data_IF_647140852301
#
_entry.id   IF_647140852301
#
_cell.length_a   1.000
_cell.length_b   1.000
_cell.length_c   1.000
_cell.angle_alpha   90.00
_cell.angle_beta   90.00
_cell.angle_gamma   90.00
#
_symmetry.space_group_name_H-M   'P 1'
#
loop_
_entity.id
_entity.type
_entity.pdbx_description
1 polymer ?
#
# COMPACT_ATOMS: atom_id res chain seq x y z
N UNK A 1 -21.78 -20.60 0.43
CA UNK A 1 -20.29 -20.78 0.24
C UNK A 1 -19.85 -19.87 1.11
N UNK A 2 -18.63 -20.28 1.82
CA UNK A 2 -17.73 -19.71 2.89
C UNK A 2 -16.96 -18.94 1.86
N UNK A 3 -16.31 -17.67 1.73
CA UNK A 3 -15.28 -16.94 1.55
C UNK A 3 -14.47 -16.44 2.44
N UNK A 4 -13.26 -17.20 2.09
CA UNK A 4 -12.18 -16.91 2.89
C UNK A 4 -11.50 -15.32 2.32
N UNK A 5 -11.32 -14.59 3.16
CA UNK A 5 -11.28 -13.18 2.68
C UNK A 5 -9.74 -13.13 3.82
N UNK A 6 -8.89 -13.29 2.85
CA UNK A 6 -7.54 -12.79 2.94
C UNK A 6 -7.40 -11.98 1.86
N UNK A 7 -6.99 -10.66 2.40
CA UNK A 7 -6.97 -9.11 1.77
C UNK A 7 -5.30 -8.76 2.12
N UNK A 8 -4.61 -9.22 0.86
CA UNK A 8 -3.42 -7.86 1.07
C UNK A 8 -3.43 -6.81 0.72
N UNK A 9 -3.94 -5.93 2.04
CA UNK A 9 -4.10 -4.51 1.60
C UNK A 9 -3.13 -3.80 2.11
N UNK A 10 -1.41 -4.08 0.94
CA UNK A 10 -0.78 -3.38 1.05
C UNK A 10 -1.22 -1.65 1.02
N UNK A 11 -1.64 -0.72 1.64
CA UNK A 11 -1.79 0.18 1.79
C UNK A 11 -0.84 1.37 2.86
N UNK A 12 0.26 1.63 1.82
CA UNK A 12 1.42 2.87 3.02
C UNK A 12 0.88 4.05 2.30
N UNK A 13 0.37 4.97 3.56
CA UNK A 13 0.53 6.51 3.61
C UNK A 13 0.98 6.96 4.55
N UNK A 14 2.30 7.70 4.63
CA UNK A 14 3.07 8.29 5.35
C UNK A 14 2.47 8.77 6.61
N UNK A 15 2.70 8.19 7.60
CA UNK A 15 2.48 9.39 9.37
C UNK A 15 3.11 10.73 8.88
N UNK A 16 2.41 11.70 8.44
CA UNK A 16 3.01 12.95 8.94
C UNK A 16 3.00 13.00 10.74
N UNK A 17 3.81 12.94 10.87
CA UNK A 17 4.48 12.95 12.51
C UNK A 17 4.01 14.15 12.46
N UNK A 18 2.81 15.09 12.99
CA UNK A 18 3.02 16.24 13.81
C UNK A 18 4.19 16.24 15.41
N UNK A 19 4.86 17.70 14.39
CA UNK A 19 5.76 17.97 15.64
C UNK A 19 6.14 17.29 16.60
N UNK A 20 7.81 17.06 15.91
CA UNK A 20 8.82 16.95 16.71
C UNK A 20 8.96 17.74 18.12
N UNK A 21 8.60 17.36 19.20
CA UNK A 21 8.39 18.26 20.47
C UNK A 21 9.68 18.73 21.14
N UNK A 22 9.92 19.98 20.18
CA UNK A 22 10.97 21.03 21.11
C UNK A 22 9.90 21.54 22.31
N UNK A 23 10.51 21.41 23.65
CA UNK A 23 10.12 21.86 24.42
C UNK A 23 10.89 22.87 24.34
N UNK A 24 10.67 24.15 25.63
CA UNK A 24 9.50 25.18 25.60
C UNK A 24 9.88 26.63 25.21
N UNK A 25 8.86 27.28 24.81
CA UNK A 25 8.97 28.92 25.08
C UNK A 25 7.95 29.25 25.31
N UNK A 26 7.75 29.71 26.21
CA UNK A 26 6.63 30.83 26.96
C UNK A 26 6.97 32.46 26.21
N UNK A 27 5.94 32.45 25.84
CA UNK A 27 5.06 33.66 26.10
C UNK A 27 3.52 34.39 25.62
N UNK A 28 2.93 34.52 26.59
CA UNK A 28 1.04 34.42 26.43
C UNK A 28 1.48 36.17 25.86
N UNK A 29 0.10 36.47 24.96
CA UNK A 29 -0.91 37.66 24.61
C UNK A 29 -1.16 38.25 23.39
N UNK A 30 -2.65 38.47 23.56
CA UNK A 30 -3.75 39.50 22.83
C UNK A 30 -4.13 38.75 21.27
N UNK A 31 -5.66 38.65 21.70
CA UNK A 31 -6.52 39.40 20.99
C UNK A 31 -6.98 40.00 19.89
N UNK A 32 -7.70 39.69 19.07
CA UNK A 32 -8.69 40.38 18.35
C UNK A 32 -9.38 40.57 17.16
N UNK A 33 -10.47 39.55 17.10
CA UNK A 33 -11.37 40.21 16.02
C UNK A 33 -11.53 40.30 14.72
N UNK A 34 -12.41 39.45 14.05
CA UNK A 34 -13.54 39.94 13.13
C UNK A 34 -13.44 40.08 11.43
N UNK A 35 -14.18 39.45 10.76
CA UNK A 35 -14.57 39.64 9.59
C UNK A 35 -14.99 38.44 8.56
N UNK A 36 -15.62 38.36 7.96
CA UNK A 36 -16.88 37.98 7.28
C UNK A 36 -17.33 36.79 5.94
N UNK A 37 -18.10 36.33 5.82
CA UNK A 37 -19.13 36.02 4.44
C UNK A 37 -18.33 35.42 3.25
N UNK A 38 -18.68 34.20 2.63
CA UNK A 38 -20.02 34.23 2.06
C UNK A 38 -19.94 32.82 1.69
N UNK A 39 -21.08 32.43 1.63
CA UNK A 39 -21.75 31.12 1.35
C UNK A 39 -23.15 31.42 0.18
N UNK A 40 -22.89 30.48 -1.69
CA UNK A 40 -24.15 30.72 -1.94
C UNK A 40 -24.93 29.36 -1.98
N UNK A 41 -25.91 29.72 -1.53
CA UNK A 41 -26.78 28.70 -1.45
C UNK A 41 -27.27 27.90 -2.35
N UNK A 42 -28.00 26.98 -2.53
CA UNK A 42 -28.88 25.55 -3.25
C UNK A 42 -28.87 25.44 -4.72
N UNK A 43 -29.06 24.03 -4.70
CA UNK A 43 -30.20 23.56 -4.93
C UNK A 43 -30.94 22.43 -4.20
N UNK A 44 -32.19 22.10 -4.06
CA UNK A 44 -33.03 21.60 -2.97
C UNK A 44 -33.66 20.67 -3.65
N UNK A 45 -33.56 19.33 -3.60
CA UNK A 45 -34.80 18.69 -3.34
C UNK A 45 -34.51 17.09 -2.61
N UNK A 46 -35.35 16.75 -1.52
CA UNK A 46 -35.19 15.36 -1.70
C UNK A 46 -35.14 15.16 0.34
N UNK A 47 -36.21 15.66 1.24
CA UNK A 47 -36.29 15.30 2.18
C UNK A 47 -36.69 13.93 2.42
N UNK A 48 -35.82 12.70 2.78
CA UNK A 48 -36.49 12.18 3.93
C UNK A 48 -35.25 11.90 5.18
N UNK A 49 -36.06 12.16 6.12
CA UNK A 49 -35.03 12.13 7.14
C UNK A 49 -35.75 10.95 7.91
N UNK A 50 -34.00 10.38 7.88
CA UNK A 50 -33.84 9.14 9.17
C UNK A 50 -32.66 9.62 10.26
N UNK A 51 -32.51 9.73 10.76
CA UNK A 51 -31.50 10.44 12.15
C UNK A 51 -30.70 9.38 12.27
N UNK A 52 -29.63 9.10 11.46
CA UNK A 52 -28.85 7.93 11.70
C UNK A 52 -27.31 8.74 12.31
N UNK A 53 -26.69 8.59 13.69
CA UNK A 53 -25.96 9.67 14.39
C UNK A 53 -24.34 9.77 13.28
N UNK A 54 -24.03 11.07 13.15
CA UNK A 54 -22.71 11.30 12.54
C UNK A 54 -21.49 10.27 13.05
N UNK A 55 -21.33 9.06 12.48
CA UNK A 55 -19.82 8.25 12.93
C UNK A 55 -18.57 9.19 12.21
N UNK A 56 -18.31 9.85 13.32
CA UNK A 56 -16.39 10.55 12.66
C UNK A 56 -15.68 9.52 11.87
N UNK A 57 -15.80 10.52 10.98
CA UNK A 57 -15.07 10.12 9.71
C UNK A 57 -13.55 10.29 9.65
N UNK A 58 -12.95 8.85 9.94
CA UNK A 58 -11.81 8.35 9.58
C UNK A 58 -11.57 8.79 8.38
N UNK A 59 -11.05 9.86 7.94
CA UNK A 59 -11.15 10.46 6.70
C UNK A 59 -10.01 10.26 6.40
N UNK A 60 -9.35 9.12 5.40
CA UNK A 60 -8.46 9.02 4.73
C UNK A 60 -8.79 10.45 4.23
N UNK A 61 -7.61 11.39 3.74
CA UNK A 61 -7.40 12.54 3.50
C UNK A 61 -8.10 12.96 1.90
N UNK A 62 -9.52 13.47 1.57
CA UNK A 62 -10.23 13.31 0.75
C UNK A 62 -10.16 12.92 -1.08
N UNK A 63 -8.50 14.13 -0.92
CA UNK A 63 -7.44 14.54 -2.07
C UNK A 63 -7.13 13.24 -2.22
N UNK A 64 -6.46 11.92 -1.64
CA UNK A 64 -5.66 10.88 -1.52
C UNK A 64 -6.46 10.18 -2.45
N UNK A 65 -5.60 9.14 -3.34
CA UNK A 65 -6.39 8.16 -4.44
C UNK A 65 -5.47 6.97 -3.47
N UNK A 66 -6.95 5.69 -3.14
CA UNK A 66 -6.78 4.57 -2.82
C UNK A 66 -6.85 3.83 -4.05
N UNK A 67 -5.32 2.77 -4.49
CA UNK A 67 -6.11 1.79 -5.31
C UNK A 67 -6.19 0.38 -4.04
N UNK A 68 -7.11 -0.35 -5.29
CA UNK A 68 -7.57 -1.55 -4.46
C UNK A 68 -7.60 -2.75 -5.49
N UNK A 69 -6.57 -3.55 -5.27
CA UNK A 69 -6.45 -4.99 -6.16
C UNK A 69 -7.68 -5.86 -6.09
N UNK A 70 -8.37 -5.86 -6.75
CA UNK A 70 -10.28 -7.09 -6.65
C UNK A 70 -9.54 -8.46 -7.16
N UNK A 71 -9.84 -9.56 -6.47
CA UNK A 71 -9.72 -10.89 -6.80
C UNK A 71 -11.10 -11.81 -6.23
N UNK A 72 -11.46 -12.40 -7.09
CA UNK A 72 -12.27 -13.84 -6.68
C UNK A 72 -11.77 -14.97 -6.49
N UNK A 73 -12.28 -16.34 -5.83
CA UNK A 73 -11.85 -17.51 -5.77
C UNK A 73 -12.73 -18.18 -6.16
N UNK A 74 -12.30 -18.83 -7.56
CA UNK A 74 -13.43 -20.04 -8.35
C UNK A 74 -12.65 -21.13 -8.68
N UNK A 75 -13.11 -22.14 -8.32
CA UNK A 75 -12.66 -23.39 -8.38
C UNK A 75 -11.47 -23.38 -7.47
N UNK A 76 -10.96 -22.96 -6.55
CA UNK A 76 -9.47 -22.73 -6.10
C UNK A 76 -8.56 -22.05 -6.71
N UNK A 77 -9.02 -21.37 -7.86
CA UNK A 77 -7.89 -20.63 -8.21
C UNK A 77 -8.50 -19.07 -8.14
N UNK A 78 -7.00 -18.63 -8.12
CA UNK A 78 -7.45 -16.91 -7.84
C UNK A 78 -7.62 -16.04 -9.12
N UNK A 79 -8.87 -15.55 -9.47
CA UNK A 79 -9.44 -14.58 -10.91
C UNK A 79 -8.86 -13.26 -10.18
N UNK A 80 -8.40 -12.34 -11.26
CA UNK A 80 -8.31 -11.00 -10.37
C UNK A 80 -9.42 -10.43 -11.37
N UNK A 81 -10.21 -9.34 -10.50
CA UNK A 81 -11.11 -8.78 -11.70
C UNK A 81 -10.48 -7.72 -11.73
N UNK A 82 -9.51 -7.03 -11.65
CA UNK A 82 -9.23 -5.81 -11.73
C UNK A 82 -8.57 -4.51 -10.49
N UNK A 83 -7.92 -3.57 -11.00
CA UNK A 83 -7.86 -2.32 -9.84
C UNK A 83 -8.54 -1.42 -10.08
N UNK A 84 -8.86 -1.02 -9.05
CA UNK A 84 -9.93 0.59 -8.63
C UNK A 84 -9.37 1.15 -8.05
N UNK A 85 -9.96 2.45 -8.36
CA UNK A 85 -8.93 3.51 -7.74
C UNK A 85 -10.32 4.31 -6.96
N UNK A 86 -10.30 4.53 -5.59
CA UNK A 86 -11.37 5.21 -4.57
C UNK A 86 -10.44 6.64 -4.49
N UNK A 87 -11.21 7.84 -5.24
CA UNK A 87 -10.90 8.74 -4.60
C UNK A 87 -11.94 10.06 -4.40
N UNK A 88 -12.31 10.60 -3.47
CA UNK A 88 -13.12 11.65 -2.99
C UNK A 88 -14.62 11.04 -3.43
N UNK A 89 -14.98 9.23 -1.99
CA UNK A 89 -15.79 8.44 -2.32
C UNK A 89 -16.07 8.20 -3.37
N UNK A 90 -15.40 8.35 -4.75
CA UNK A 90 -15.79 7.89 -6.21
C UNK A 90 -15.02 6.65 -6.01
N UNK A 91 -15.45 5.51 -6.48
CA UNK A 91 -14.44 4.26 -7.67
C UNK A 91 -14.80 4.38 -8.85
N UNK A 92 -13.52 4.18 -9.46
CA UNK A 92 -13.62 3.57 -11.17
C UNK A 92 -12.33 2.38 -11.14
N UNK A 93 -12.85 1.14 -11.75
CA UNK A 93 -11.98 0.76 -12.23
C UNK A 93 -11.26 1.16 -13.52
N UNK A 94 -9.90 0.98 -13.10
CA UNK A 94 -8.50 1.76 -14.14
C UNK A 94 -7.91 0.62 -14.75
N UNK A 95 -8.05 -0.30 -14.12
CA UNK A 95 -7.52 -1.59 -14.79
C UNK A 95 -7.92 -2.72 -14.92
N UNK A 96 -8.12 -3.86 -16.32
CA UNK A 96 -8.93 -4.64 -15.96
C UNK A 96 -7.26 -5.91 -16.10
N UNK A 97 -8.13 -7.26 -15.27
CA UNK A 97 -6.87 -7.94 -15.05
C UNK A 97 -5.82 -7.49 -14.27
N UNK A 98 -5.54 -6.09 -14.01
CA UNK A 98 -4.26 -6.00 -13.05
C UNK A 98 -4.24 -6.98 -11.23
N UNK A 99 -3.18 -7.21 -11.12
CA UNK A 99 -2.46 -7.72 -10.17
C UNK A 99 -1.97 -6.88 -8.99
N UNK A 100 -0.84 -6.02 -9.14
CA UNK A 100 -0.08 -5.65 -8.39
C UNK A 100 0.10 -3.73 -8.72
N UNK A 101 -0.07 -3.52 -7.34
CA UNK A 101 -0.10 -1.67 -7.00
C UNK A 101 0.96 -1.78 -6.43
N UNK A 102 1.84 -0.30 -6.87
CA UNK A 102 3.04 0.01 -6.24
C UNK A 102 2.57 1.66 -5.83
N UNK A 103 2.02 2.20 -5.14
CA UNK A 103 1.54 3.50 -5.06
C UNK A 103 2.82 4.13 -3.96
N UNK A 104 3.52 5.11 -4.36
CA UNK A 104 4.47 5.99 -3.48
C UNK A 104 3.50 7.21 -3.73
N UNK A 105 3.04 7.77 -2.35
CA UNK A 105 2.87 9.20 -1.90
C UNK A 105 4.69 9.92 -1.86
N UNK A 106 4.08 11.45 -2.15
CA UNK A 106 3.72 12.22 -2.74
C UNK A 106 3.62 12.25 -3.95
N UNK A 107 3.95 11.57 -5.02
CA UNK A 107 3.98 11.59 -6.74
C UNK A 107 2.67 11.42 -6.96
N UNK A 108 2.61 12.32 -8.02
CA UNK A 108 1.19 11.78 -8.85
C UNK A 108 1.02 10.69 -9.45
N UNK A 109 2.06 9.74 -9.44
CA UNK A 109 1.67 8.51 -10.04
C UNK A 109 1.89 7.50 -9.39
N UNK A 110 1.40 6.24 -9.71
CA UNK A 110 1.12 4.89 -9.39
C UNK A 110 2.08 4.12 -10.18
N UNK A 111 1.94 3.48 -10.21
CA UNK A 111 2.62 2.07 -10.56
C UNK A 111 1.52 0.73 -10.61
N UNK A 112 1.26 0.19 -11.82
CA UNK A 112 0.14 -0.83 -11.82
C UNK A 112 0.78 -2.48 -12.16
N UNK A 113 1.07 -3.78 -12.05
CA UNK A 113 1.25 -4.72 -12.88
C UNK A 113 0.19 -5.50 -13.34
N UNK A 114 0.18 -6.09 -14.48
CA UNK A 114 -0.49 -6.81 -14.97
C UNK A 114 0.03 -8.22 -15.78
N UNK A 115 -1.35 -8.74 -16.70
CA UNK A 115 -0.74 -9.83 -17.17
C UNK A 115 0.20 -9.37 -18.28
N UNK A 116 0.14 -8.61 -19.00
CA UNK A 116 0.68 -7.76 -19.99
C UNK A 116 1.86 -6.84 -19.90
N UNK A 117 2.41 -6.56 -18.89
CA UNK A 117 3.33 -6.14 -18.65
C UNK A 117 3.20 -4.83 -17.51
N UNK A 118 3.67 -3.19 -17.26
CA UNK A 118 3.30 -2.51 -16.52
C UNK A 118 2.56 -1.27 -17.01
N UNK A 119 1.85 -0.54 -16.36
CA UNK A 119 0.70 0.64 -16.57
C UNK A 119 1.62 1.87 -15.45
N UNK A 120 1.37 2.79 -15.69
CA UNK A 120 1.61 4.03 -15.01
C UNK A 120 -0.02 4.68 -15.05
N UNK A 121 -0.70 5.05 -13.70
CA UNK A 121 -2.09 5.76 -13.41
C UNK A 121 -1.29 6.88 -12.80
N UNK A 122 -1.88 7.82 -13.50
CA UNK A 122 -1.62 9.34 -12.98
C UNK A 122 -2.34 9.96 -12.49
N UNK A 123 -2.39 10.50 -11.04
CA UNK A 123 -3.72 10.90 -9.81
C UNK A 123 -4.32 11.86 -9.91
N UNK A 124 -3.72 12.95 -10.65
CA UNK A 124 -3.72 14.00 -10.86
C UNK A 124 -4.90 14.17 -12.38
N UNK A 125 -4.35 13.68 -13.50
CA UNK A 125 -5.36 13.59 -14.51
C UNK A 125 -5.74 12.36 -14.75
N UNK A 126 -5.82 11.57 -13.93
CA UNK A 126 -6.77 10.03 -13.88
C UNK A 126 -6.89 9.43 -15.52
N UNK A 127 -5.63 9.17 -15.65
CA UNK A 127 -4.68 8.77 -16.94
C UNK A 127 -4.11 7.34 -16.82
N UNK A 128 -4.22 6.67 -17.37
CA UNK A 128 -3.50 5.26 -17.60
C UNK A 128 -2.73 5.22 -18.56
N UNK A 129 -1.77 4.79 -18.34
CA UNK A 129 -0.45 4.42 -19.93
C UNK A 129 0.15 3.56 -19.50
N UNK A 130 0.78 2.57 -20.28
CA UNK A 130 1.58 1.33 -20.86
C UNK A 130 2.74 2.14 -19.93
N UNK A 131 3.62 1.19 -19.10
CA UNK A 131 5.22 1.61 -18.46
C UNK A 131 6.02 1.02 -19.36
N UNK A 132 6.73 1.55 -20.68
CA UNK A 132 7.79 1.27 -21.57
C UNK A 132 7.00 -0.35 -22.16
N UNK A 133 7.81 -1.29 -22.60
CA UNK A 133 7.50 -2.47 -23.61
C UNK A 133 7.85 -3.89 -22.92
N UNK A 134 7.81 -3.57 -21.71
CA UNK A 134 7.88 -5.47 -20.76
C UNK A 134 6.46 -5.90 -21.02
N UNK A 135 6.03 -7.36 -21.85
CA UNK A 135 5.14 -7.56 -21.93
C UNK A 135 5.12 -9.08 -20.72
N UNK A 136 5.54 -8.80 -19.74
CA UNK A 136 5.72 -10.11 -18.57
C UNK A 136 4.72 -9.97 -17.18
N UNK A 137 3.71 -11.08 -16.96
CA UNK A 137 2.78 -11.44 -15.75
C UNK A 137 3.56 -10.71 -14.74
N UNK A 138 2.95 -9.46 -14.13
CA UNK A 138 3.56 -8.90 -12.78
C UNK A 138 2.32 -9.31 -11.77
N UNK A 139 2.72 -10.14 -10.74
CA UNK A 139 2.31 -10.07 -9.69
C UNK A 139 2.41 -9.15 -8.44
N UNK A 140 3.29 -8.58 -8.09
CA UNK A 140 3.92 -7.80 -7.61
C UNK A 140 4.75 -6.41 -7.97
N UNK A 141 4.77 -5.45 -7.34
CA UNK A 141 5.63 -4.02 -8.02
C UNK A 141 6.03 -2.96 -6.76
N UNK A 142 7.34 -2.53 -6.51
CA UNK A 142 7.60 -2.03 -5.77
C UNK A 142 8.52 -0.89 -6.22
N UNK A 143 8.14 0.17 -6.42
CA UNK A 143 8.98 1.57 -6.62
C UNK A 143 10.30 2.22 -5.55
N UNK A 144 11.62 2.43 -6.61
CA UNK A 144 12.68 2.70 -5.42
C UNK A 144 12.09 3.97 -4.64
N UNK A 145 12.50 5.01 -4.03
CA UNK A 145 12.18 6.14 -3.45
C UNK A 145 13.00 7.43 -4.70
N UNK A 146 14.13 6.85 -4.84
CA UNK A 146 14.77 8.11 -5.38
C UNK A 146 14.74 8.05 -6.45
N UNK A 147 14.70 7.19 -7.68
CA UNK A 147 14.75 6.81 -9.17
C UNK A 147 12.99 6.48 -9.32
N UNK A 148 13.01 6.27 -11.19
CA UNK A 148 11.89 5.45 -11.23
C UNK A 148 11.96 4.30 -11.70
N UNK A 149 13.27 3.42 -10.96
CA UNK A 149 13.37 2.06 -11.24
C UNK A 149 12.13 1.10 -10.24
N UNK A 150 12.29 0.51 -10.71
CA UNK A 150 11.17 -0.71 -9.86
C UNK A 150 11.77 -2.25 -9.82
N UNK A 151 11.26 -3.01 -8.81
CA UNK A 151 11.46 -4.06 -8.47
C UNK A 151 9.85 -4.81 -9.12
N UNK A 152 9.91 -6.05 -9.62
CA UNK A 152 8.90 -6.27 -10.53
C UNK A 152 9.01 -8.07 -9.61
N UNK A 153 7.84 -8.64 -9.26
CA UNK A 153 7.71 -10.31 -9.07
C UNK A 153 6.81 -10.66 -10.17
N UNK A 154 7.38 -11.35 -10.88
CA UNK A 154 6.37 -12.19 -12.27
C UNK A 154 5.82 -13.25 -11.61
N UNK A 155 4.96 -14.35 -12.32
CA UNK A 155 3.56 -15.23 -11.77
C UNK A 155 4.83 -16.64 -12.25
N UNK A 156 5.77 -16.39 -12.39
CA UNK A 156 6.66 -17.71 -12.78
C UNK A 156 7.61 -17.38 -11.43
N UNK A 157 7.48 -16.56 -9.93
CA UNK A 157 8.24 -16.24 -9.23
C UNK A 157 9.40 -15.81 -10.05
N UNK A 158 9.78 -14.99 -10.29
CA UNK A 158 11.34 -14.49 -10.64
C UNK A 158 11.20 -12.86 -10.28
N UNK A 159 12.11 -12.58 -9.26
CA UNK A 159 12.34 -10.99 -9.30
C UNK A 159 13.38 -10.05 -10.18
N UNK A 160 12.40 -8.66 -10.94
CA UNK A 160 13.33 -8.23 -11.62
C UNK A 160 13.59 -6.87 -11.24
N UNK A 161 14.95 -6.38 -11.56
CA UNK A 161 14.81 -4.66 -11.59
C UNK A 161 14.71 -4.49 -12.56
N UNK A 162 14.01 -3.30 -13.09
CA UNK A 162 13.22 -2.44 -13.94
C UNK A 162 13.70 -0.90 -14.22
N UNK A 163 14.15 -0.77 -15.01
CA UNK A 163 15.01 0.40 -15.34
C UNK A 163 14.63 0.91 -16.74
N UNK A 164 15.75 2.47 -17.07
CA UNK A 164 15.36 2.50 -18.15
C UNK A 164 14.03 2.96 -19.17
N UNK A 165 13.24 3.61 -17.89
CA UNK A 165 11.22 3.63 -18.36
C UNK A 165 10.57 2.51 -18.79
N UNK A 166 10.99 1.17 -17.87
CA UNK A 166 10.19 -0.07 -18.21
C UNK A 166 10.85 -0.93 -19.51
N UNK A 167 12.12 -0.05 -19.89
CA UNK A 167 12.42 -1.17 -21.22
C UNK A 167 13.22 -1.85 -21.19
N UNK A 168 14.26 -2.20 -19.71
CA UNK A 168 15.40 -2.95 -19.19
C UNK A 168 15.05 -3.45 -18.40
N UNK A 169 14.96 -5.27 -18.14
CA UNK A 169 15.27 -6.04 -17.24
C UNK A 169 16.13 -6.49 -16.77
N UNK A 170 16.70 -6.62 -15.35
CA UNK A 170 17.42 -7.19 -14.95
C UNK A 170 17.06 -8.02 -13.79
N UNK A 171 17.55 -9.51 -14.10
CA UNK A 171 17.18 -10.46 -12.81
C UNK A 171 18.22 -10.32 -11.82
N UNK A 172 17.11 -10.34 -10.87
CA UNK A 172 18.16 -10.30 -9.59
C UNK A 172 17.86 -11.98 -9.04
N UNK A 173 19.37 -12.51 -8.94
CA UNK A 173 19.87 -14.01 -9.04
C UNK A 173 19.36 -14.53 -7.41
N UNK A 174 19.83 -13.91 -6.58
CA UNK A 174 19.36 -14.00 -5.07
C UNK A 174 18.30 -14.35 -4.64
N UNK A 175 17.41 -13.95 -5.08
CA UNK A 175 15.66 -13.93 -5.15
C UNK A 175 15.35 -15.07 -5.23
N UNK A 176 15.72 -15.93 -4.52
CA UNK A 176 15.16 -17.20 -5.70
C UNK A 176 13.15 -17.84 -5.03
N UNK A 177 13.08 -18.06 -5.85
CA UNK A 177 11.21 -18.31 -5.35
C UNK A 177 10.20 -17.81 -4.59
N UNK A 178 10.83 -16.22 -4.83
CA UNK A 178 10.27 -14.97 -3.76
C UNK A 178 8.72 -15.50 -4.15
N UNK A 179 7.93 -15.29 -3.43
CA UNK A 179 6.75 -15.28 -3.36
C UNK A 179 6.11 -13.93 -2.89
N UNK A 180 6.55 -12.96 -2.39
CA UNK A 180 6.21 -11.15 -1.87
C UNK A 180 7.29 -10.84 -2.31
N UNK A 181 7.87 -9.45 -2.52
CA UNK A 181 8.95 -8.28 -2.29
C UNK A 181 8.81 -7.12 -1.53
N UNK A 182 9.49 -6.57 -1.05
CA UNK A 182 9.46 -5.19 -0.66
C UNK A 182 10.63 -4.90 -0.50
N UNK A 183 10.79 -3.00 -0.06
CA UNK A 183 11.78 -2.04 -0.18
C UNK A 183 11.06 -1.66 1.39
N UNK A 184 12.81 -1.47 1.90
CA UNK A 184 12.78 -0.16 2.75
C UNK A 184 13.11 1.03 2.72
N UNK A 185 13.05 1.83 3.27
CA UNK A 185 13.14 3.41 3.19
C UNK A 185 14.78 3.59 2.36
N UNK A 186 15.75 2.85 2.54
CA UNK A 186 16.75 2.95 2.52
C UNK A 186 17.15 2.37 1.06
N UNK A 187 15.91 1.65 0.48
CA UNK A 187 15.86 0.45 -1.16
C UNK A 187 16.55 -0.77 -1.03
N UNK A 188 16.68 -1.25 0.18
CA UNK A 188 16.95 -2.60 0.74
C UNK A 188 16.03 -3.52 -0.03
N UNK A 189 16.30 -4.53 -0.53
CA UNK A 189 15.51 -5.13 -1.47
C UNK A 189 15.30 -6.64 -0.59
N UNK A 190 14.19 -6.71 0.00
CA UNK A 190 13.38 -7.73 0.94
C UNK A 190 12.34 -8.91 0.25
N UNK A 191 12.50 -9.94 0.77
CA UNK A 191 11.62 -10.89 0.04
C UNK A 191 10.47 -12.16 0.70
N UNK A 192 9.77 -12.36 0.95
CA UNK A 192 9.40 -13.83 1.28
C UNK A 192 9.70 -15.01 0.46
N UNK A 193 10.53 -16.12 0.81
CA UNK A 193 10.38 -16.85 -0.07
C UNK A 193 9.85 -18.41 0.55
N UNK A 194 10.34 -19.72 -0.04
CA UNK A 194 9.26 -20.74 0.26
C UNK A 194 9.26 -20.66 1.73
N UNK A 195 8.22 -21.36 2.51
CA UNK A 195 7.29 -21.90 3.67
C UNK A 195 7.42 -20.32 4.69
N UNK A 196 6.93 -19.24 4.28
CA UNK A 196 6.86 -17.86 4.53
C UNK A 196 8.17 -17.23 5.14
N UNK A 197 9.18 -17.77 4.87
CA UNK A 197 10.72 -17.16 5.69
C UNK A 197 10.97 -16.22 4.42
N UNK A 198 11.32 -14.94 5.48
CA UNK A 198 11.70 -13.79 4.91
C UNK A 198 13.58 -13.46 5.01
N UNK A 199 13.74 -13.11 3.68
CA UNK A 199 14.93 -12.56 3.82
C UNK A 199 15.29 -11.28 2.68
N UNK A 200 16.59 -10.75 3.23
CA UNK A 200 17.43 -9.79 2.57
C UNK A 200 18.30 -10.27 1.32
N UNK A 201 18.14 -9.39 0.08
CA UNK A 201 19.31 -9.17 -0.78
C UNK A 201 20.41 -7.82 -0.30
N UNK A 202 21.51 -9.04 0.21
CA UNK A 202 22.76 -8.53 0.48
C UNK A 202 23.96 -8.27 -0.80
N UNK A 203 25.10 -7.91 -0.30
CA UNK A 203 26.25 -7.81 -1.71
C UNK A 203 26.58 -8.96 -2.03
N UNK A 204 26.55 -9.92 -0.84
CA UNK A 204 27.21 -11.64 -1.12
C UNK A 204 26.14 -12.23 -1.18
N UNK A 205 24.99 -11.93 -1.22
CA UNK A 205 24.29 -12.96 -1.52
C UNK A 205 22.19 -12.24 -0.53
N UNK A 206 21.63 -13.12 -0.76
CA UNK A 206 20.40 -13.78 0.01
C UNK A 206 20.73 -13.97 1.60
N UNK A 207 20.34 -13.04 2.68
CA UNK A 207 20.55 -13.75 3.67
C UNK A 207 19.32 -14.08 4.29
N UNK A 208 18.92 -15.38 5.33
CA UNK A 208 18.07 -15.31 5.78
C UNK A 208 17.66 -14.51 7.43
N UNK A 209 16.63 -13.75 7.18
CA UNK A 209 16.16 -13.06 8.42
C UNK A 209 15.98 -14.09 9.91
N UNK A 210 16.84 -13.50 10.31
CA UNK A 210 16.73 -14.25 11.91
C UNK A 210 15.92 -13.62 13.36
N UNK A 211 15.72 -14.17 14.27
CA UNK A 211 14.55 -13.77 15.33
C UNK A 211 13.13 -13.66 15.16
N UNK A 212 12.61 -14.29 13.91
CA UNK A 212 11.17 -14.85 13.73
C UNK A 212 10.90 -15.78 14.56
N UNK A 213 9.58 -16.27 14.90
CA UNK A 213 9.21 -17.03 14.89
C UNK A 213 9.63 -18.45 13.81
N UNK A 214 9.36 -19.56 14.41
CA UNK A 214 9.66 -20.42 13.52
C UNK A 214 8.15 -21.12 13.09
N UNK A 215 8.45 -21.45 11.40
CA UNK A 215 7.00 -22.29 10.47
C UNK A 215 5.67 -21.16 10.55
N UNK A 216 5.98 -19.87 10.22
CA UNK A 216 5.09 -19.04 10.38
C UNK A 216 4.32 -19.81 9.19
N UNK A 217 2.80 -19.61 9.75
CA UNK A 217 1.51 -20.26 9.16
C UNK A 217 1.04 -19.10 7.79
N UNK A 218 1.16 -17.77 7.96
CA UNK A 218 1.20 -16.31 7.18
C UNK A 218 2.07 -15.64 7.27
N UNK A 219 2.31 -15.42 6.57
CA UNK A 219 3.37 -13.97 6.54
C UNK A 219 3.21 -12.79 4.91
N UNK A 220 3.45 -11.56 5.84
CA UNK A 220 3.46 -10.71 4.86
C UNK A 220 4.23 -9.92 5.43
N UNK A 221 5.16 -8.85 3.64
CA UNK A 221 6.35 -7.77 3.74
C UNK A 221 5.80 -6.89 3.06
N UNK A 222 6.26 -5.76 3.79
CA UNK A 222 5.85 -4.42 2.82
C UNK A 222 7.17 -3.58 3.58
N UNK A 223 7.00 -2.45 2.91
CA UNK A 223 7.73 -0.83 3.38
C UNK A 223 7.02 -0.60 4.65
N UNK A 224 7.32 0.01 5.62
CA UNK A 224 7.14 0.67 6.92
C UNK A 224 6.10 1.64 6.44
N UNK A 225 5.12 2.12 6.97
CA UNK A 225 4.11 3.38 6.70
C UNK A 225 4.39 4.33 7.70
N UNK A 226 5.52 3.97 8.71
CA UNK A 226 6.22 5.25 9.60
C UNK A 226 7.35 5.02 8.76
N UNK A 227 7.80 6.39 9.02
CA UNK A 227 9.67 6.52 8.69
C UNK A 227 10.62 5.67 9.79
N UNK A 228 10.27 4.39 10.08
CA UNK A 228 11.68 3.85 10.57
C UNK A 228 13.14 4.17 9.91
N UNK A 229 13.93 4.34 10.78
CA UNK A 229 15.48 4.84 10.56
C UNK A 229 15.80 3.34 9.00
N UNK A 230 15.76 2.29 9.44
CA UNK A 230 16.15 0.85 8.55
C UNK A 230 15.15 -0.22 8.65
N UNK A 231 14.56 -0.18 7.66
CA UNK A 231 13.86 -1.94 7.95
C UNK A 231 12.74 -2.18 7.03
N UNK A 232 12.30 -3.41 6.97
CA UNK A 232 10.68 -3.22 6.29
C UNK A 232 9.83 -4.22 7.78
N UNK A 233 8.49 -3.76 7.14
CA UNK A 233 7.55 -4.59 8.10
C UNK A 233 7.45 -5.52 7.61
N UNK A 234 7.55 -7.03 8.78
CA UNK A 234 6.82 -8.08 8.45
C UNK A 234 5.65 -8.13 9.32
N UNK A 235 5.09 -8.46 9.01
CA UNK A 235 4.01 -9.33 9.73
C UNK A 235 3.76 -10.66 9.75
N UNK A 236 3.94 -11.72 10.54
CA UNK A 236 3.88 -12.85 10.81
C UNK A 236 2.86 -13.22 11.67
N UNK A 237 1.77 -13.95 10.93
CA UNK A 237 0.48 -14.18 11.47
C UNK A 237 -0.51 -12.59 11.99
N UNK A 238 -0.32 -12.07 13.56
CA UNK A 238 -0.90 -11.20 13.98
C UNK A 238 -0.14 -10.10 14.18
N UNK A 239 1.41 -10.35 14.21
CA UNK A 239 2.32 -9.44 15.22
C UNK A 239 3.55 -9.15 14.13
N UNK A 240 3.28 -7.69 14.45
CA UNK A 240 4.03 -7.03 13.51
C UNK A 240 6.11 -7.07 14.09
N UNK A 241 7.05 -7.17 12.94
CA UNK A 241 8.31 -6.91 13.11
C UNK A 241 8.62 -6.18 12.43
N UNK A 242 9.92 -5.88 12.69
CA UNK A 242 11.13 -4.84 12.11
C UNK A 242 12.05 -5.79 11.60
N UNK A 243 12.29 -6.01 10.54
CA UNK A 243 13.65 -6.42 9.87
C UNK A 243 14.52 -5.75 9.06
N UNK A 244 15.76 -6.21 9.41
CA UNK A 244 16.40 -5.03 9.37
C UNK A 244 17.50 -5.33 8.10
N UNK A 245 18.69 -5.01 7.77
CA UNK A 245 19.18 -4.45 6.35
C UNK A 245 20.73 -6.20 6.72
N UNK A 246 20.52 -6.17 8.25
CA UNK A 246 21.79 -6.74 8.63
C UNK A 246 21.14 -8.42 9.16
N UNK A 247 19.97 -8.67 8.73
CA UNK A 247 19.48 -9.82 9.13
C UNK A 247 19.04 -10.34 10.00
N UNK A 248 18.39 -9.05 11.21
CA UNK A 248 17.67 -9.25 12.24
C UNK A 248 16.54 -9.17 11.91
N UNK A 249 15.88 -9.37 13.13
CA UNK A 249 14.50 -8.82 13.28
C UNK A 249 14.03 -8.20 14.43
N UNK A 250 13.51 -7.70 15.09
CA UNK A 250 12.45 -7.49 16.43
C UNK A 250 10.78 -6.91 16.74
N UNK A 251 10.22 -7.78 18.05
CA UNK A 251 8.96 -7.05 17.75
C UNK A 251 8.62 -6.08 17.70
N UNK A 252 7.92 -5.36 16.83
CA UNK A 252 6.79 -3.93 16.63
C UNK A 252 5.97 -4.29 17.86
N UNK A 253 6.00 -3.09 18.58
CA UNK A 253 5.12 -2.75 19.88
C UNK A 253 4.24 -1.38 19.31
N UNK A 254 2.74 -1.33 18.84
CA UNK A 254 2.29 -0.10 18.68
C UNK A 254 2.09 0.35 20.42
N UNK A 255 2.55 2.26 20.15
CA UNK A 255 1.95 2.55 21.19
C UNK A 255 0.26 2.54 20.98
N UNK A 256 0.00 3.47 22.13
CA UNK A 256 -1.96 3.30 22.75
C UNK A 256 -1.99 4.47 21.05
N UNK A 257 -1.43 5.68 20.58
CA UNK A 257 -1.66 6.44 19.72
C UNK A 257 -1.63 5.53 18.23
N UNK A 258 -0.41 5.05 18.07
CA UNK A 258 -0.34 4.09 16.99
C UNK A 258 -1.55 2.98 16.42
N UNK A 259 -2.02 2.24 17.60
CA UNK A 259 -2.76 1.35 17.45
C UNK A 259 -3.87 2.24 17.39
N UNK A 260 -4.82 3.03 17.73
CA UNK A 260 -5.87 3.71 17.24
C UNK A 260 -5.78 4.23 16.08
N UNK A 261 -4.60 4.86 15.41
CA UNK A 261 -4.92 5.24 14.05
C UNK A 261 -4.92 4.20 12.81
N UNK A 262 -4.29 3.11 12.97
CA UNK A 262 -4.06 1.67 12.72
C UNK A 262 -5.72 1.32 12.70
N UNK A 263 -6.16 1.65 14.04
CA UNK A 263 -7.86 0.51 13.76
C UNK A 263 -8.57 1.55 13.13
N UNK A 264 -8.55 3.00 13.48
CA UNK A 264 -9.42 4.22 12.16
C UNK A 264 -8.86 3.81 10.93
N UNK A 265 -7.63 3.37 10.49
CA UNK A 265 -7.32 3.46 9.10
C UNK A 265 -7.77 2.22 8.70
N UNK A 266 -8.16 0.46 8.94
CA UNK A 266 -8.62 -0.35 8.86
C UNK A 266 -9.91 -0.55 8.65
N UNK A 267 -10.79 0.53 9.30
CA UNK A 267 -12.43 1.03 9.11
C UNK A 267 -12.47 1.55 8.13
N UNK A 268 -11.34 2.55 7.79
CA UNK A 268 -11.77 3.54 6.79
C UNK A 268 -11.19 2.41 5.35
N UNK A 269 -10.44 1.85 5.40
CA UNK A 269 -10.09 0.76 4.14
C UNK A 269 -11.40 -0.41 4.12
N UNK A 270 -11.94 -1.16 5.13
CA UNK A 270 -13.38 -1.93 5.16
C UNK A 270 -14.27 -1.21 4.48
N UNK A 271 -14.48 -0.10 4.83
CA UNK A 271 -15.78 0.86 4.22
C UNK A 271 -15.42 1.11 2.83
N UNK A 272 -14.42 1.37 2.17
CA UNK A 272 -14.29 1.38 0.43
C UNK A 272 -14.05 0.29 -0.15
N UNK A 273 -13.97 -1.16 0.48
CA UNK A 273 -14.03 -2.37 -0.18
C UNK A 273 -15.29 -2.95 -0.13
N UNK A 274 -16.34 -2.19 0.62
CA UNK A 274 -17.64 -2.71 1.13
C UNK A 274 -18.01 -1.81 -0.13
N UNK A 275 -17.59 -0.43 -0.67
CA UNK A 275 -18.66 -0.09 -1.49
C UNK A 275 -17.93 -0.67 -2.92
N UNK A 276 -16.67 -0.79 -3.01
CA UNK A 276 -16.05 -1.81 -4.06
C UNK A 276 -16.90 -2.71 -4.64
N UNK A 277 -17.30 -3.86 -3.87
CA UNK A 277 -18.09 -4.91 -3.36
C UNK A 277 -19.50 -4.75 -3.71
N UNK A 278 -20.01 -3.64 -3.62
CA UNK A 278 -21.65 -3.10 -3.41
C UNK A 278 -22.03 -2.75 -5.65
N UNK A 279 -20.81 -2.14 -6.51
CA UNK A 279 -20.78 -1.27 -6.87
C UNK A 279 -20.53 -2.48 -8.28
N UNK A 280 -20.13 -3.95 -7.71
CA UNK A 280 -19.93 -4.99 -8.99
C UNK A 280 -21.00 -6.29 -8.87
N UNK A 281 -22.33 -6.12 -7.82
CA UNK A 281 -22.87 -6.99 -7.93
C UNK A 281 -24.20 -6.05 -8.70
N UNK A 282 -24.29 -5.48 -9.77
CA UNK A 282 -25.55 -5.37 -10.74
C UNK A 282 -24.69 -5.79 -11.68
#
# INVERSE_FOLDING_TARGET
MRVLLVCLAGLLVCLQTADSHSLPQKDYETDSSKHDITIPLNDTSGNNSSSVPDNSSGNLDSNITTFIVRYVYRKDKKESMGIYAHKNGKIKKILEDGLAVSDWSPKSRTYLGNKDGIYVYDTETEKLEKYGNLSDSIIEIVKENRTDDLYILTEDHVVYKVTEEGTKKIKVNEAEHAEKIALDWDENLYYIGANNQPYIIASDGAKKIEGLPANPTSASISRPPITIEHGAWFMCEKQPYIIYPNATSEPYVFNDQEKLEYEKRNRAVEAIFLQVWNQTEE
#
